data_IF_273064728808
#
_entry.id   IF_273064728808
#
_cell.length_a   1.000
_cell.length_b   1.000
_cell.length_c   1.000
_cell.angle_alpha   90.00
_cell.angle_beta   90.00
_cell.angle_gamma   90.00
#
_symmetry.space_group_name_H-M   'P 1'
#
loop_
_entity.id
_entity.type
_entity.pdbx_description
1 polymer ?
#
# COMPACT_ATOMS: atom_id res chain seq x y z
N UNK A 1 -0.47 18.55 12.89
CA UNK A 1 0.60 17.34 12.83
C UNK A 1 1.02 17.02 13.93
N UNK A 2 0.98 17.38 15.06
CA UNK A 2 1.54 16.69 15.94
C UNK A 2 0.57 15.78 16.98
N UNK A 3 -1.31 15.95 16.65
CA UNK A 3 -1.66 14.82 16.51
C UNK A 3 -2.27 13.77 16.46
N UNK A 4 -1.41 13.81 15.05
CA UNK A 4 -1.28 12.80 13.96
C UNK A 4 -0.06 11.93 14.22
N UNK A 5 0.85 12.50 14.39
CA UNK A 5 2.28 12.20 14.81
C UNK A 5 1.84 10.96 16.36
N UNK A 6 1.57 11.96 17.41
CA UNK A 6 1.41 11.10 18.18
C UNK A 6 0.29 9.40 18.02
N UNK A 7 -0.93 9.84 16.80
CA UNK A 7 -1.15 8.51 16.36
C UNK A 7 -0.79 7.82 15.92
N UNK A 8 0.19 8.16 14.94
CA UNK A 8 1.01 7.31 13.98
C UNK A 8 1.94 6.37 15.18
N UNK A 9 2.59 7.02 16.17
CA UNK A 9 3.45 6.26 17.27
C UNK A 9 2.68 5.44 17.92
N UNK A 10 1.74 5.72 18.34
CA UNK A 10 0.53 4.82 18.70
C UNK A 10 0.44 3.37 18.31
N UNK A 11 0.06 3.49 16.57
CA UNK A 11 0.15 2.57 15.67
C UNK A 11 1.45 1.57 15.76
N UNK A 12 2.56 2.68 15.49
CA UNK A 12 4.10 1.56 15.27
C UNK A 12 4.25 1.31 16.48
N UNK A 13 3.85 1.60 18.07
CA UNK A 13 3.92 0.80 18.92
C UNK A 13 3.12 -0.47 19.03
N UNK A 14 2.06 -1.10 18.33
CA UNK A 14 1.82 -1.99 18.38
C UNK A 14 2.51 -3.32 17.55
N UNK A 15 3.48 -2.80 16.76
CA UNK A 15 4.39 -3.76 15.96
C UNK A 15 5.32 -4.76 17.22
N UNK A 16 5.96 -4.00 18.08
CA UNK A 16 6.73 -4.85 18.69
C UNK A 16 5.91 -5.84 19.66
N UNK A 17 4.93 -4.98 19.91
CA UNK A 17 3.47 -6.03 20.97
C UNK A 17 2.99 -7.60 20.41
N UNK A 18 2.80 -6.68 18.92
CA UNK A 18 2.37 -8.13 18.21
C UNK A 18 3.84 -9.21 17.72
N UNK A 19 4.97 -8.54 17.51
CA UNK A 19 5.99 -9.23 17.24
C UNK A 19 6.29 -10.07 18.86
N UNK A 20 6.52 -9.82 20.20
CA UNK A 20 6.63 -10.34 21.00
C UNK A 20 5.49 -11.24 21.65
N UNK A 21 4.20 -11.38 20.82
CA UNK A 21 3.03 -12.39 20.71
C UNK A 21 3.01 -13.58 19.71
N UNK A 22 4.04 -12.77 18.20
CA UNK A 22 3.68 -13.77 17.08
C UNK A 22 5.22 -14.82 17.19
N UNK A 23 5.05 -16.17 17.18
CA UNK A 23 6.40 -16.92 17.04
C UNK A 23 7.75 -17.09 15.89
N UNK A 24 7.13 -15.83 15.13
CA UNK A 24 8.08 -15.27 14.15
C UNK A 24 7.69 -14.21 13.52
N UNK A 25 8.36 -14.05 12.28
CA UNK A 25 8.57 -12.79 11.60
C UNK A 25 8.22 -13.51 9.93
N UNK A 26 7.03 -14.22 9.72
CA UNK A 26 6.73 -14.89 7.99
C UNK A 26 6.39 -13.43 7.19
N UNK A 27 6.38 -13.98 6.16
CA UNK A 27 6.11 -12.77 4.56
C UNK A 27 5.07 -11.73 5.11
N UNK A 28 3.65 -12.46 5.17
CA UNK A 28 2.59 -11.85 5.54
C UNK A 28 3.09 -10.70 7.28
N UNK A 29 3.56 -11.38 8.26
CA UNK A 29 3.69 -10.49 9.49
C UNK A 29 4.89 -9.34 8.59
N UNK A 30 5.81 -9.47 8.03
CA UNK A 30 6.59 -8.60 7.70
C UNK A 30 6.04 -7.27 6.91
N UNK A 31 4.99 -7.45 5.90
CA UNK A 31 4.37 -6.63 5.66
C UNK A 31 2.86 -5.90 6.32
N UNK A 32 2.53 -6.91 7.29
CA UNK A 32 1.60 -5.95 8.49
C UNK A 32 3.09 -5.52 9.29
N UNK A 33 3.92 -5.10 9.98
CA UNK A 33 4.74 -4.82 10.28
C UNK A 33 5.22 -3.21 9.63
N UNK A 34 5.08 -3.47 8.61
CA UNK A 34 5.69 -2.54 7.60
C UNK A 34 4.25 -1.02 7.94
N UNK A 35 2.57 -2.22 7.48
CA UNK A 35 1.98 -1.19 7.58
C UNK A 35 1.48 -0.57 9.04
N UNK A 36 2.36 -1.09 9.81
CA UNK A 36 2.09 -0.37 11.72
C UNK A 36 3.11 0.58 11.39
N UNK A 37 4.44 0.85 11.15
CA UNK A 37 5.40 1.76 11.37
C UNK A 37 4.94 2.58 9.97
N UNK A 38 5.16 2.60 8.80
CA UNK A 38 5.14 3.51 8.09
C UNK A 38 4.37 4.72 8.08
N UNK A 39 3.44 4.68 8.81
CA UNK A 39 2.30 6.23 9.02
C UNK A 39 3.40 7.19 9.80
N UNK A 40 4.30 6.27 10.63
CA UNK A 40 5.07 7.20 11.41
C UNK A 40 6.33 8.39 10.61
N UNK A 41 6.48 7.25 9.57
CA UNK A 41 7.31 8.42 8.69
C UNK A 41 6.78 9.54 7.71
N UNK A 42 5.38 9.30 7.37
CA UNK A 42 4.47 10.10 6.73
C UNK A 42 4.57 11.33 7.36
N UNK A 43 4.15 10.45 9.22
CA UNK A 43 3.67 11.71 10.12
C UNK A 43 4.97 12.71 10.56
N UNK A 44 6.56 12.19 10.21
CA UNK A 44 7.60 13.12 10.58
C UNK A 44 7.68 14.19 9.27
N UNK A 45 7.47 13.49 8.36
CA UNK A 45 7.55 14.54 6.91
C UNK A 45 6.46 15.52 7.03
N UNK A 46 5.24 15.18 7.59
CA UNK A 46 4.48 16.31 7.71
C UNK A 46 4.33 17.26 8.89
N UNK A 47 5.05 16.96 9.81
CA UNK A 47 5.06 17.69 10.98
C UNK A 47 6.61 18.77 10.82
N UNK A 48 7.60 17.84 9.63
CA UNK A 48 8.61 18.82 9.53
C UNK A 48 8.47 19.55 7.99
N UNK A 49 7.44 19.28 7.53
CA UNK A 49 6.79 20.26 6.08
C UNK A 49 6.21 21.36 6.52
N UNK A 50 5.09 20.98 7.68
CA UNK A 50 4.14 22.06 8.28
C UNK A 50 5.16 22.96 9.37
N UNK A 51 6.04 22.21 9.69
CA UNK A 51 7.02 23.73 10.62
C UNK A 51 7.90 24.33 9.55
N UNK A 52 8.27 24.11 8.48
CA UNK A 52 8.44 25.04 7.68
C UNK A 52 10.61 24.50 7.63
N UNK A 53 10.35 23.17 7.84
CA UNK A 53 11.78 22.50 8.15
C UNK A 53 12.13 21.29 6.99
N UNK A 54 13.03 21.35 6.64
CA UNK A 54 13.66 20.55 5.79
C UNK A 54 14.52 19.52 6.32
N UNK A 55 14.16 18.21 5.91
CA UNK A 55 14.40 16.96 6.18
C UNK A 55 15.31 15.53 5.45
N UNK A 56 16.48 15.68 6.06
CA UNK A 56 17.47 14.34 5.78
C UNK A 56 17.81 15.20 4.05
N UNK A 57 17.76 16.44 4.03
CA UNK A 57 18.43 16.88 2.81
C UNK A 57 16.83 17.16 1.48
N UNK A 58 15.77 17.01 2.09
CA UNK A 58 14.60 16.80 1.26
C UNK A 58 13.94 18.13 2.01
N UNK A 59 13.63 18.86 0.32
CA UNK A 59 12.86 19.90 0.72
C UNK A 59 11.12 19.62 0.42
N UNK A 60 10.70 20.89 1.16
CA UNK A 60 9.15 20.69 1.77
C UNK A 60 8.51 20.10 0.42
N UNK A 61 8.55 20.30 -0.33
CA UNK A 61 8.06 19.56 -1.82
C UNK A 61 8.07 18.09 -1.55
N UNK A 62 9.18 17.28 -1.64
CA UNK A 62 9.26 15.89 -1.64
C UNK A 62 8.83 15.49 -0.22
N UNK A 63 9.14 16.11 1.14
CA UNK A 63 8.48 16.09 2.20
C UNK A 63 6.96 15.74 2.15
N UNK A 64 6.32 16.83 1.57
CA UNK A 64 5.07 16.83 0.60
C UNK A 64 4.33 15.96 0.06
N UNK A 65 5.14 15.28 -0.94
CA UNK A 65 4.72 13.83 -1.45
C UNK A 65 5.30 12.78 -1.36
N UNK A 66 6.19 13.01 -0.15
CA UNK A 66 6.31 11.35 1.00
C UNK A 66 5.23 11.29 1.70
N UNK A 67 4.19 11.86 2.30
CA UNK A 67 3.21 11.97 3.17
C UNK A 67 2.20 10.77 2.46
N UNK A 68 1.98 11.47 1.39
CA UNK A 68 0.70 10.13 0.66
C UNK A 68 1.25 9.09 0.15
N UNK A 69 2.86 8.88 -0.18
CA UNK A 69 3.38 7.49 -0.30
C UNK A 69 3.19 6.78 0.66
N UNK A 70 3.27 6.67 1.71
CA UNK A 70 4.00 6.28 2.86
C UNK A 70 2.62 5.60 3.51
N UNK A 71 1.38 6.32 3.05
CA UNK A 71 0.14 6.15 3.43
C UNK A 71 -0.37 5.22 2.49
N UNK A 72 -0.41 5.14 1.24
CA UNK A 72 -0.81 4.47 0.18
C UNK A 72 0.38 2.98 -0.01
N UNK A 73 1.42 3.62 -0.05
CA UNK A 73 2.27 2.06 -0.77
C UNK A 73 3.08 1.66 0.52
N UNK A 74 3.38 2.32 1.55
CA UNK A 74 3.61 1.76 3.13
C UNK A 74 2.59 1.27 3.77
N UNK A 75 1.03 1.85 4.39
CA UNK A 75 0.22 1.68 5.00
C UNK A 75 -0.79 0.40 4.11
N UNK A 76 -1.75 1.39 3.17
CA UNK A 76 -2.13 0.81 2.45
C UNK A 76 -2.02 -1.06 1.86
N UNK A 77 -0.81 -0.87 1.00
CA UNK A 77 -0.60 -1.17 -0.04
C UNK A 77 -0.03 -2.83 1.30
N UNK A 78 0.59 -2.66 2.17
CA UNK A 78 1.35 -3.27 3.09
C UNK A 78 0.45 -3.76 4.08
N UNK A 79 -0.42 -3.43 3.88
CA UNK A 79 -1.44 -3.88 5.02
C UNK A 79 -2.46 -4.87 4.04
N UNK A 80 -2.81 -4.43 2.92
CA UNK A 80 -3.87 -5.44 1.95
C UNK A 80 -2.66 -6.75 1.33
N UNK A 81 -1.46 -6.93 1.37
CA UNK A 81 -0.49 -7.38 0.73
C UNK A 81 -0.81 -8.73 1.92
N UNK A 82 -0.26 -8.13 3.13
CA UNK A 82 -0.38 -9.21 4.36
C UNK A 82 -1.22 -9.64 4.57
N UNK A 83 -2.58 -8.74 4.30
CA UNK A 83 -3.56 -10.01 4.52
C UNK A 83 -3.96 -10.96 3.50
N UNK A 84 -3.83 -10.71 2.14
CA UNK A 84 -4.17 -11.72 1.03
C UNK A 84 -3.49 -12.75 0.76
N UNK A 85 -2.08 -12.43 1.67
CA UNK A 85 -0.95 -13.70 1.69
C UNK A 85 -1.14 -14.33 3.03
N UNK A 86 -1.77 -14.13 4.35
CA UNK A 86 -2.42 -14.87 5.14
C UNK A 86 -4.06 -15.74 4.80
N UNK A 87 -4.35 -15.01 3.58
CA UNK A 87 -5.40 -15.57 3.43
C UNK A 87 -5.66 -16.63 2.32
N UNK A 88 -4.87 -16.72 1.60
CA UNK A 88 -4.55 -17.45 0.12
C UNK A 88 -4.10 -18.68 0.68
N UNK A 89 -3.52 -19.27 1.51
CA UNK A 89 -2.80 -20.56 1.87
C UNK A 89 -1.04 -19.59 1.01
N UNK A 90 0.15 -20.39 2.31
CA UNK A 90 1.45 -19.87 2.07
C UNK A 90 2.06 -20.02 0.80
N UNK A 91 1.25 -19.66 -0.18
CA UNK A 91 2.12 -20.18 -1.84
C UNK A 91 2.91 -18.96 -2.14
N UNK A 92 3.95 -19.64 -2.95
CA UNK A 92 4.66 -18.79 -3.52
C UNK A 92 4.18 -17.09 -4.05
N UNK A 93 3.41 -16.50 -4.63
CA UNK A 93 2.28 -15.82 -4.93
C UNK A 93 2.34 -15.07 -4.33
N UNK A 94 1.68 -14.84 -2.54
CA UNK A 94 1.21 -14.97 -1.19
C UNK A 94 2.36 -14.40 -0.89
N UNK A 95 3.70 -15.01 -0.68
CA UNK A 95 4.99 -14.37 0.02
C UNK A 95 5.60 -13.67 -1.15
N UNK A 96 5.49 -13.45 -1.91
CA UNK A 96 6.18 -12.46 -3.50
C UNK A 96 5.41 -11.20 -3.13
N UNK A 97 4.31 -10.85 -2.94
CA UNK A 97 3.39 -9.93 -2.75
C UNK A 97 4.16 -9.32 -1.52
N UNK A 98 3.99 -10.45 -0.20
CA UNK A 98 4.47 -9.81 0.82
C UNK A 98 5.41 -8.78 1.44
N UNK A 99 6.45 -9.22 0.52
CA UNK A 99 8.20 -9.10 0.89
C UNK A 99 8.17 -7.73 -0.43
N UNK A 100 7.60 -8.17 -1.29
CA UNK A 100 7.99 -7.45 -2.73
C UNK A 100 7.31 -5.33 -2.55
N UNK A 101 6.28 -5.84 -1.70
CA UNK A 101 5.68 -4.61 -1.15
C UNK A 101 6.81 -3.48 -0.37
N UNK A 102 7.36 -4.46 1.00
CA UNK A 102 8.10 -3.26 1.74
C UNK A 102 9.62 -3.17 1.04
N UNK A 103 9.42 -4.28 0.28
CA UNK A 103 11.43 -4.03 0.07
C UNK A 103 11.11 -2.94 -1.62
N UNK A 104 10.04 -3.13 -1.91
CA UNK A 104 9.76 -2.46 -3.16
C UNK A 104 9.72 -0.49 -2.45
N UNK A 105 8.88 -0.37 -1.54
CA UNK A 105 8.76 0.53 -0.97
C UNK A 105 10.15 1.39 0.03
N UNK A 106 10.83 0.45 0.07
CA UNK A 106 12.91 0.84 0.67
C UNK A 106 13.34 0.96 -0.44
N UNK A 107 13.26 0.44 -1.47
CA UNK A 107 13.83 1.02 -2.73
C UNK A 107 13.93 1.83 -3.30
N UNK A 108 12.34 1.95 -3.13
CA UNK A 108 11.96 3.66 -3.89
C UNK A 108 12.73 4.85 -3.05
N UNK A 109 12.46 4.64 -1.57
CA UNK A 109 13.05 5.94 -0.51
C UNK A 109 14.64 5.86 -0.67
N UNK A 110 14.89 4.69 -0.92
CA UNK A 110 16.63 4.54 -1.40
C UNK A 110 17.20 5.05 -2.86
N UNK A 111 16.08 5.14 -3.53
CA UNK A 111 16.07 5.73 -4.92
C UNK A 111 15.91 7.36 -4.88
N UNK A 112 15.66 7.86 -4.08
CA UNK A 112 15.54 9.19 -3.39
C UNK A 112 16.95 9.80 -3.10
N UNK A 113 18.03 9.29 -2.58
CA UNK A 113 19.17 9.32 -2.17
C UNK A 113 20.43 8.64 -3.70
N UNK A 114 19.76 7.89 -4.39
CA UNK A 114 20.97 7.25 -5.26
C UNK A 114 20.78 7.89 -7.30
N UNK A 115 19.45 8.32 -7.03
CA UNK A 115 19.37 8.74 -7.97
C UNK A 115 18.29 7.87 -9.07
N UNK A 116 17.45 8.46 -9.98
CA UNK A 116 16.38 8.20 -11.04
C UNK A 116 16.09 6.49 -11.31
N UNK A 117 17.20 5.85 -11.35
CA UNK A 117 17.49 4.45 -11.84
C UNK A 117 17.22 3.36 -10.79
N UNK A 118 17.55 4.08 -9.84
CA UNK A 118 16.96 3.16 -8.26
C UNK A 118 16.08 3.39 -8.10
N UNK A 119 15.15 4.55 -8.21
CA UNK A 119 13.83 4.43 -7.85
C UNK A 119 12.87 3.66 -8.75
N UNK A 120 13.44 3.71 -10.11
CA UNK A 120 12.76 2.79 -11.06
C UNK A 120 12.68 2.06 -11.26
N UNK A 121 14.18 0.98 -10.38
CA UNK A 121 14.25 -0.31 -10.40
C UNK A 121 13.14 -0.31 -8.60
N UNK A 122 13.21 0.54 -7.86
CA UNK A 122 11.78 0.20 -6.81
C UNK A 122 11.02 0.07 -7.46
N UNK A 123 10.34 0.90 -8.10
CA UNK A 123 9.01 0.78 -8.71
C UNK A 123 8.37 0.04 -9.36
N UNK A 124 9.91 -0.94 -10.25
CA UNK A 124 9.75 -2.12 -10.89
C UNK A 124 9.02 -3.01 -9.41
N UNK A 125 10.00 -3.54 -8.79
CA UNK A 125 9.56 -4.52 -8.22
C UNK A 125 8.47 -4.01 -7.22
N UNK A 126 7.95 -3.02 -6.60
CA UNK A 126 6.72 -2.59 -6.33
C UNK A 126 5.46 -2.94 -6.86
N UNK A 127 5.70 -2.69 -7.99
CA UNK A 127 4.49 -2.78 -9.17
C UNK A 127 4.31 -4.32 -9.37
N UNK A 128 5.52 -5.20 -9.22
CA UNK A 128 5.20 -6.65 -9.98
C UNK A 128 4.78 -7.35 -8.14
N UNK A 129 4.98 -6.94 -7.25
CA UNK A 129 4.64 -7.07 -5.89
C UNK A 129 2.72 -6.77 -6.01
N UNK A 130 2.61 -5.64 -6.37
CA UNK A 130 1.29 -5.12 -5.95
C UNK A 130 0.45 -5.75 -7.12
N UNK A 131 1.40 -6.62 -8.81
CA UNK A 131 0.23 -7.07 -9.35
C UNK A 131 -0.22 -8.64 -8.91
N UNK A 132 0.86 -8.85 -8.02
CA UNK A 132 0.72 -9.97 -7.36
C UNK A 132 -0.89 -9.97 -6.24
N UNK A 133 -0.58 -9.00 -5.53
CA UNK A 133 -1.72 -8.40 -4.92
C UNK A 133 -2.91 -8.29 -5.48
N UNK A 134 -2.84 -7.60 -6.88
CA UNK A 134 -4.37 -7.71 -7.38
C UNK A 134 -4.63 -9.26 -8.28
N UNK A 135 -4.47 -9.91 -8.57
CA UNK A 135 -4.22 -11.12 -8.71
C UNK A 135 -4.90 -12.19 -7.07
N UNK A 136 -4.51 -11.74 -6.13
CA UNK A 136 -4.79 -12.74 -5.72
C UNK A 136 -6.14 -11.94 -4.59
N UNK A 137 -6.14 -10.94 -4.82
CA UNK A 137 -7.61 -10.05 -4.36
C UNK A 137 -8.39 -10.77 -5.30
N UNK A 138 -8.20 -10.66 -6.60
CA UNK A 138 -9.51 -10.98 -7.63
C UNK A 138 -9.69 -12.78 -7.78
N UNK A 139 -8.82 -13.47 -6.92
CA UNK A 139 -8.60 -14.56 -6.81
C UNK A 139 -10.03 -14.61 -5.60
N UNK A 140 -9.78 -13.84 -4.64
CA UNK A 140 -10.64 -14.13 -3.54
C UNK A 140 -12.18 -13.69 -3.57
N UNK A 141 -11.99 -12.64 -4.86
CA UNK A 141 -13.20 -12.21 -5.15
C UNK A 141 -14.20 -12.66 -6.13
N UNK A 142 -13.74 -14.54 -6.80
CA UNK A 142 -14.15 -15.35 -7.37
C UNK A 142 -14.30 -16.52 -6.85
N UNK A 143 -13.95 -16.30 -5.62
CA UNK A 143 -14.07 -17.44 -4.07
C UNK A 143 -15.96 -17.50 -4.10
N UNK A 144 -15.89 -19.05 -3.92
CA UNK A 144 -17.64 -19.43 -3.55
C UNK A 144 -17.96 -18.88 -2.46
N UNK A 145 -19.21 -17.91 -2.13
CA UNK A 145 -19.74 -17.68 -0.79
C UNK A 145 -19.67 -16.28 -0.87
N UNK A 146 -19.30 -15.49 -2.37
CA UNK A 146 -18.86 -13.96 -1.66
C UNK A 146 -20.24 -13.48 -2.39
N UNK A 147 -20.23 -12.27 -1.54
CA UNK A 147 -21.71 -12.07 -2.16
C UNK A 147 -21.66 -10.59 -3.06
N UNK A 148 -22.49 -10.32 -3.81
CA UNK A 148 -22.43 -9.08 -4.86
C UNK A 148 -21.53 -8.12 -4.72
N UNK A 149 -21.76 -6.77 -3.52
CA UNK A 149 -21.12 -6.36 -3.03
C UNK A 149 -19.55 -6.52 -2.93
N UNK A 150 -19.41 -7.24 -2.00
CA UNK A 150 -18.05 -7.79 -1.43
C UNK A 150 -16.98 -8.11 -2.94
N UNK A 151 -17.99 -8.74 -4.11
CA UNK A 151 -17.10 -9.02 -5.52
C UNK A 151 -17.05 -7.73 -5.95
N UNK A 152 -17.83 -6.95 -6.44
CA UNK A 152 -17.41 -5.97 -6.85
C UNK A 152 -16.39 -4.63 -6.36
N UNK A 153 -16.34 -4.66 -5.07
CA UNK A 153 -15.20 -4.23 -4.16
C UNK A 153 -14.06 -4.94 -4.51
N UNK A 154 -14.02 -5.74 -4.07
CA UNK A 154 -12.58 -6.22 -4.41
C UNK A 154 -11.94 -7.07 -6.22
N UNK A 155 -13.17 -6.59 -7.00
CA UNK A 155 -13.10 -6.76 -8.51
C UNK A 155 -12.26 -5.23 -9.03
N UNK A 156 -13.19 -3.97 -8.28
CA UNK A 156 -12.67 -2.59 -8.53
C UNK A 156 -11.32 -2.40 -7.65
N UNK A 157 -11.18 -2.75 -6.78
CA UNK A 157 -9.69 -2.54 -6.17
C UNK A 157 -8.28 -3.64 -7.07
N UNK A 158 -9.10 -4.47 -7.03
CA UNK A 158 -7.84 -5.41 -8.41
C UNK A 158 -7.18 -4.59 -9.92
N UNK A 159 -8.94 -3.85 -10.33
CA UNK A 159 -8.72 -3.50 -11.40
C UNK A 159 -7.69 -2.22 -11.56
N UNK A 160 -8.39 -1.30 -10.77
CA UNK A 160 -7.70 -0.09 -10.05
C UNK A 160 -6.45 0.12 -9.98
N UNK A 161 -5.79 -0.74 -9.01
CA UNK A 161 -4.75 -1.11 -8.75
C UNK A 161 -3.70 -1.48 -9.79
N UNK A 162 -4.10 -2.60 -10.72
CA UNK A 162 -3.23 -2.72 -12.19
C UNK A 162 -3.16 -1.25 -13.09
N UNK A 163 -4.22 -0.97 -12.90
CA UNK A 163 -4.11 0.94 -13.98
C UNK A 163 -3.33 1.28 -13.39
N UNK A 164 -3.28 1.92 -12.34
CA UNK A 164 -2.16 2.82 -11.57
C UNK A 164 -0.98 2.28 -11.21
N UNK A 165 -0.62 0.80 -10.63
CA UNK A 165 0.56 0.68 -10.95
C UNK A 165 1.29 1.11 -12.67
N UNK A 166 0.40 0.45 -13.63
CA UNK A 166 1.11 1.15 -14.88
C UNK A 166 1.60 2.50 -14.91
N UNK A 167 0.83 3.30 -14.80
CA UNK A 167 0.91 4.58 -14.66
C UNK A 167 2.42 5.26 -13.87
N UNK A 168 2.32 4.39 -12.45
CA UNK A 168 3.69 4.75 -11.97
C UNK A 168 4.86 4.55 -12.60
N UNK A 169 4.60 3.04 -13.47
CA UNK A 169 5.82 2.37 -14.27
C UNK A 169 5.95 3.87 -15.18
N UNK A 170 5.09 4.10 -15.52
CA UNK A 170 5.47 4.90 -17.08
C UNK A 170 5.93 6.26 -16.85
N UNK A 171 5.10 6.49 -15.25
CA UNK A 171 5.79 8.03 -14.83
C UNK A 171 7.91 7.88 -14.46
N UNK A 172 8.03 6.58 -13.63
CA UNK A 172 9.03 6.22 -13.16
C UNK A 172 9.78 6.18 -14.39
N UNK A 173 9.67 5.42 -15.18
CA UNK A 173 10.41 5.37 -16.74
C UNK A 173 10.73 6.42 -17.20
N UNK A 174 9.79 7.49 -17.56
CA UNK A 174 9.72 8.96 -17.83
C UNK A 174 10.82 9.59 -17.22
N UNK A 175 10.79 9.53 -16.05
CA UNK A 175 11.75 10.40 -15.06
C UNK A 175 13.21 9.55 -15.31
N UNK A 176 13.33 8.32 -15.51
CA UNK A 176 14.77 7.96 -15.18
C UNK A 176 15.37 8.35 -16.66
N UNK A 177 14.45 8.32 -17.71
CA UNK A 177 14.56 8.05 -19.33
C UNK A 177 15.02 9.08 -19.84
N UNK A 178 14.52 10.96 -19.18
CA UNK A 178 14.11 11.86 -19.97
C UNK A 178 12.60 11.80 -20.94
N UNK A 179 11.86 10.46 -21.04
CA UNK A 179 10.77 10.36 -21.70
C UNK A 179 9.68 11.12 -21.09
N UNK A 180 8.78 11.57 -22.12
CA UNK A 180 7.63 12.31 -22.25
C UNK A 180 6.60 11.29 -20.85
N UNK A 181 6.52 12.11 -20.12
CA UNK A 181 5.43 11.75 -18.36
C UNK A 181 4.90 12.10 -18.30
N UNK A 182 3.27 11.99 -17.34
CA UNK A 182 2.92 13.29 -16.39
C UNK A 182 3.47 14.30 -15.61
N UNK A 183 2.41 15.17 -15.44
CA UNK A 183 3.26 15.72 -14.52
C UNK A 183 2.72 15.15 -12.82
N UNK A 184 3.46 15.52 -12.23
CA UNK A 184 3.19 15.31 -10.44
C UNK A 184 1.63 15.92 -9.66
N UNK A 185 1.38 16.51 -10.24
CA UNK A 185 -0.18 17.01 -9.79
C UNK A 185 -0.94 15.90 -10.72
N UNK A 186 -1.04 15.61 -12.00
CA UNK A 186 -1.61 14.41 -12.53
C UNK A 186 -1.09 13.35 -12.33
N UNK A 187 -0.04 12.80 -11.66
CA UNK A 187 -0.02 11.37 -10.71
C UNK A 187 -1.15 11.78 -9.62
N UNK A 188 -0.99 12.94 -8.87
CA UNK A 188 -1.69 12.49 -7.46
C UNK A 188 -3.25 12.95 -7.78
N UNK A 189 -3.61 13.43 -8.99
CA UNK A 189 -4.70 13.73 -9.14
C UNK A 189 -5.69 12.24 -9.76
N UNK A 190 -4.63 11.17 -10.53
CA UNK A 190 -4.77 9.94 -11.08
C UNK A 190 -4.45 8.71 -10.23
N UNK A 191 -2.77 8.82 -10.36
CA UNK A 191 -2.16 7.60 -9.07
C UNK A 191 -2.96 7.55 -7.92
N UNK A 192 -2.70 8.83 -7.37
CA UNK A 192 -3.09 9.00 -5.85
C UNK A 192 -4.65 8.74 -5.33
N UNK A 193 -5.17 9.64 -6.56
CA UNK A 193 -6.74 9.31 -6.30
C UNK A 193 -7.15 7.92 -6.30
N UNK A 194 -6.73 7.24 -7.30
CA UNK A 194 -6.76 6.00 -7.43
C UNK A 194 -6.41 5.19 -6.53
N UNK A 195 -5.31 5.08 -6.20
CA UNK A 195 -5.12 4.01 -5.18
C UNK A 195 -4.98 4.27 -3.80
N UNK A 196 -6.17 5.79 -3.44
CA UNK A 196 -6.94 5.60 -2.27
C UNK A 196 -8.26 5.74 -2.12
N UNK A 197 -9.16 5.80 -3.32
CA UNK A 197 -10.58 5.21 -3.22
C UNK A 197 -10.64 4.28 -3.49
N UNK A 198 -10.03 3.34 -4.92
CA UNK A 198 -9.88 2.43 -5.80
C UNK A 198 -9.79 1.64 -5.27
N UNK A 199 -8.67 1.55 -4.74
CA UNK A 199 -7.73 0.21 -4.51
C UNK A 199 -7.59 0.19 -2.61
N UNK A 200 -7.18 1.35 -2.05
CA UNK A 200 -7.08 0.94 -0.32
C UNK A 200 -8.19 0.79 -0.02
N UNK A 201 -9.51 2.37 -0.43
CA UNK A 201 -11.00 2.05 0.36
C UNK A 201 -11.74 0.79 0.04
N UNK A 202 -11.42 0.37 -1.35
CA UNK A 202 -12.58 -0.52 -1.74
C UNK A 202 -11.51 -2.37 -1.13
N UNK A 203 -10.38 -2.10 -0.86
CA UNK A 203 -9.95 -3.03 -0.38
C UNK A 203 -10.61 -3.45 1.14
N UNK A 204 -10.45 -2.59 1.58
CA UNK A 204 -10.61 -2.38 3.10
C UNK A 204 -11.68 -3.00 3.11
N UNK A 205 -13.00 -1.80 2.53
CA UNK A 205 -14.48 -2.67 2.73
C UNK A 205 -14.65 -3.50 2.68
N UNK A 206 -14.49 -4.62 1.45
CA UNK A 206 -14.47 -5.59 1.09
C UNK A 206 -14.21 -6.93 2.47
N UNK A 207 -12.70 -6.15 3.10
CA UNK A 207 -11.69 -7.06 3.76
C UNK A 207 -12.87 -7.28 4.95
N UNK A 208 -13.25 -5.89 5.17
CA UNK A 208 -14.67 -5.92 6.65
C UNK A 208 -15.88 -6.52 6.74
N UNK A 209 -15.50 -6.72 5.14
CA UNK A 209 -17.35 -7.21 5.23
C UNK A 209 -17.29 -9.31 5.00
N UNK A 210 -15.61 -9.40 4.94
CA UNK A 210 -15.04 -10.79 4.95
C UNK A 210 -14.81 -11.44 6.27
N UNK A 211 -14.70 -10.36 7.60
CA UNK A 211 -14.77 -11.06 8.51
C UNK A 211 -15.62 -10.97 9.56
N UNK A 212 -16.71 -9.77 9.00
CA UNK A 212 -18.46 -10.17 9.31
C UNK A 212 -19.22 -10.52 7.95
N UNK A 213 -19.30 -11.60 7.93
CA UNK A 213 -20.55 -12.45 7.13
C UNK A 213 -21.96 -11.52 7.37
N UNK A 214 -22.45 -10.83 6.78
CA UNK A 214 -24.28 -10.65 7.07
C UNK A 214 -25.01 -11.41 6.49
N UNK A 215 -25.51 -12.10 7.82
CA UNK A 215 -26.06 -13.06 8.17
C UNK A 215 -27.66 -12.80 6.67
N UNK A 216 -28.11 -13.71 6.05
CA UNK A 216 -28.79 -13.20 4.98
C UNK A 216 -30.24 -13.71 6.26
N UNK A 217 -30.93 -12.71 6.73
CA UNK A 217 -32.51 -13.21 7.59
C UNK A 217 -32.99 -13.83 6.90
N UNK A 218 -33.07 -15.41 7.60
CA UNK A 218 -33.96 -16.17 6.74
C UNK A 218 -35.36 -15.75 6.41
N UNK A 219 -35.44 -16.36 4.89
CA UNK A 219 -36.88 -16.67 4.76
C UNK A 219 -37.50 -17.58 5.47
N UNK A 220 -38.17 -17.03 6.38
CA UNK A 220 -39.18 -18.34 7.32
C UNK A 220 -40.35 -18.33 6.18
N UNK A 221 -40.71 -19.15 5.83
CA UNK A 221 -41.84 -20.02 5.55
C UNK A 221 -42.38 -19.46 4.49
#
# INVERSE_FOLDING_TARGET
AACYALGTLLLAAHAPLRLARTRGAGPAEIALFTALVTPSVAALALVAERSGHELFGFGLGILALTVPHFHFAGFAAALVAGLVCRAGDDGPVGRFAALSVPLGTLLVLAGYFIGDLAELAGAVVLTAGMWAVALLTRRTALGVGRDRVTRILLTASAAVLVATMVLALSWALGEATGLPHPSLTWMAATHGVGNALGFALCSLLALRRLQHPTHPEGRTA
#
